data_IF_618726616855
#
_entry.id   IF_618726616855
#
_cell.length_a   1.000
_cell.length_b   1.000
_cell.length_c   1.000
_cell.angle_alpha   90.00
_cell.angle_beta   90.00
_cell.angle_gamma   90.00
#
_symmetry.space_group_name_H-M   'P 1'
#
loop_
_entity.id
_entity.type
_entity.pdbx_description
1 polymer ?
#
# COMPACT_ATOMS: atom_id res chain seq x y z
N UNK A 1 5.52 -19.18 -20.05
CA UNK A 1 5.81 -20.32 -19.21
C UNK A 1 7.50 -20.01 -18.91
N UNK A 2 7.69 -20.00 -17.67
CA UNK A 2 9.14 -20.35 -17.30
C UNK A 2 10.12 -21.64 -18.53
N UNK A 3 11.18 -20.88 -19.03
CA UNK A 3 11.81 -22.02 -19.56
C UNK A 3 12.93 -22.60 -19.20
N UNK A 4 13.49 -22.07 -18.63
CA UNK A 4 15.25 -22.08 -17.70
C UNK A 4 15.04 -21.70 -16.10
N UNK A 5 15.63 -22.54 -15.70
CA UNK A 5 15.46 -22.43 -13.99
C UNK A 5 17.00 -22.69 -13.26
N UNK A 6 18.40 -21.65 -13.25
CA UNK A 6 19.54 -21.99 -12.93
C UNK A 6 19.61 -21.46 -11.31
N UNK A 7 20.22 -22.76 -10.56
CA UNK A 7 20.47 -22.36 -8.88
C UNK A 7 22.10 -22.42 -9.38
N UNK A 8 22.63 -21.53 -9.10
CA UNK A 8 23.91 -21.69 -8.28
C UNK A 8 24.43 -21.33 -6.95
N UNK A 9 24.84 -22.27 -6.07
CA UNK A 9 24.87 -22.26 -4.61
C UNK A 9 27.02 -22.12 -4.61
N UNK A 10 26.89 -21.25 -3.75
CA UNK A 10 28.46 -20.68 -3.19
C UNK A 10 28.45 -20.94 -1.67
N UNK A 11 29.02 -22.05 -1.12
CA UNK A 11 29.34 -22.86 0.00
C UNK A 11 30.74 -22.42 1.00
N UNK A 12 30.83 -22.22 1.99
CA UNK A 12 31.55 -22.10 2.58
C UNK A 12 31.65 -22.95 4.21
N UNK A 13 32.87 -22.91 4.90
CA UNK A 13 33.12 -23.98 5.47
C UNK A 13 33.31 -22.94 7.57
N UNK A 14 31.91 -23.49 8.28
CA UNK A 14 31.62 -22.34 9.38
C UNK A 14 32.05 -23.37 10.33
N UNK A 15 33.26 -23.54 11.20
CA UNK A 15 33.12 -24.51 11.79
C UNK A 15 33.46 -25.81 11.46
N UNK A 16 32.55 -26.90 11.51
CA UNK A 16 32.57 -28.64 11.63
C UNK A 16 31.49 -28.54 9.93
N UNK A 17 30.89 -27.87 9.34
CA UNK A 17 30.03 -27.47 9.00
C UNK A 17 30.10 -26.58 7.09
N UNK A 18 29.48 -27.14 6.44
CA UNK A 18 29.41 -26.42 5.29
C UNK A 18 27.83 -25.41 5.49
N UNK A 19 27.85 -24.02 4.67
CA UNK A 19 26.77 -23.21 5.03
C UNK A 19 26.69 -22.51 3.52
N UNK A 20 25.50 -22.20 3.18
CA UNK A 20 25.50 -20.96 1.94
C UNK A 20 25.99 -19.73 2.05
N UNK A 21 27.02 -19.57 1.55
CA UNK A 21 27.42 -17.74 1.43
C UNK A 21 26.76 -17.41 0.41
N UNK A 22 25.96 -17.90 -0.38
CA UNK A 22 25.35 -17.03 -1.28
C UNK A 22 24.81 -18.21 -2.24
N UNK A 23 23.57 -17.61 -2.57
CA UNK A 23 22.39 -18.48 -3.15
C UNK A 23 21.73 -17.76 -4.60
N UNK A 24 22.31 -17.99 -6.03
CA UNK A 24 21.56 -17.44 -6.79
C UNK A 24 20.49 -18.08 -7.62
N UNK A 25 19.40 -17.90 -7.72
CA UNK A 25 18.32 -17.96 -9.11
C UNK A 25 17.63 -17.83 -10.26
N UNK A 26 18.82 -17.84 -11.18
CA UNK A 26 18.65 -16.98 -12.59
C UNK A 26 17.42 -17.55 -13.14
N UNK A 27 16.47 -17.08 -13.78
CA UNK A 27 15.16 -17.44 -13.95
C UNK A 27 14.93 -16.81 -15.75
N UNK A 28 14.64 -17.19 -16.30
CA UNK A 28 14.53 -17.09 -18.24
C UNK A 28 13.43 -17.85 -18.53
N UNK A 29 12.66 -17.10 -19.49
CA UNK A 29 11.63 -17.43 -20.40
C UNK A 29 10.53 -16.82 -21.08
N UNK A 30 9.77 -17.23 -22.01
CA UNK A 30 8.74 -16.27 -22.98
C UNK A 30 7.36 -16.65 -22.39
N UNK A 31 6.96 -15.79 -22.85
CA UNK A 31 5.35 -15.45 -22.37
C UNK A 31 4.56 -14.61 -23.57
N UNK A 32 3.70 -15.06 -24.45
CA UNK A 32 3.02 -14.26 -25.30
C UNK A 32 4.32 -13.51 -25.83
N UNK A 33 5.03 -13.89 -26.62
CA UNK A 33 6.15 -13.45 -26.95
C UNK A 33 7.21 -12.47 -26.52
N UNK A 34 6.61 -12.25 -25.74
CA UNK A 34 7.47 -11.44 -24.28
C UNK A 34 8.58 -12.27 -24.05
N UNK A 35 10.22 -11.99 -23.92
CA UNK A 35 11.42 -12.47 -23.43
C UNK A 35 11.27 -12.18 -21.82
N UNK A 36 11.76 -12.78 -21.20
CA UNK A 36 11.72 -12.60 -19.97
C UNK A 36 13.31 -13.36 -19.20
N UNK A 37 14.53 -12.44 -18.60
CA UNK A 37 15.07 -12.82 -18.18
C UNK A 37 15.20 -12.09 -17.13
N UNK A 38 16.15 -13.05 -15.62
CA UNK A 38 16.42 -12.21 -14.52
C UNK A 38 17.09 -13.13 -13.29
N UNK A 39 17.87 -12.39 -12.69
CA UNK A 39 18.15 -13.51 -11.18
C UNK A 39 17.40 -12.90 -9.95
N UNK A 40 18.10 -13.66 -8.83
CA UNK A 40 17.66 -13.06 -7.69
C UNK A 40 18.94 -14.00 -6.74
N UNK A 41 19.29 -12.71 -5.95
CA UNK A 41 20.53 -13.69 -5.03
C UNK A 41 20.17 -13.09 -3.55
N UNK A 42 20.02 -14.05 -2.60
CA UNK A 42 20.34 -13.88 -1.49
C UNK A 42 22.04 -14.17 -0.73
N UNK A 43 22.57 -13.41 0.04
CA UNK A 43 23.56 -13.29 0.94
C UNK A 43 23.46 -13.63 2.02
N UNK A 44 24.04 -14.33 2.74
CA UNK A 44 24.48 -14.73 3.89
C UNK A 44 25.28 -14.44 5.00
N UNK A 45 25.22 -13.77 6.27
CA UNK A 45 26.39 -13.51 6.75
C UNK A 45 26.38 -13.41 8.32
N UNK A 46 27.55 -13.92 9.18
CA UNK A 46 26.95 -13.99 10.57
C UNK A 46 26.75 -15.74 11.31
N UNK A 47 27.20 -16.37 10.36
CA UNK A 47 26.44 -17.84 10.69
C UNK A 47 26.58 -17.91 12.19
N UNK A 48 25.82 -18.78 13.43
CA UNK A 48 25.87 -19.56 14.55
C UNK A 48 25.42 -20.66 14.27
N UNK A 49 26.52 -21.67 13.78
CA UNK A 49 26.62 -22.76 14.31
C UNK A 49 26.02 -24.04 15.37
N UNK A 50 26.20 -23.01 16.18
CA UNK A 50 26.01 -23.80 17.77
C UNK A 50 24.71 -22.51 18.37
N UNK A 51 24.27 -22.15 17.70
CA UNK A 51 22.57 -21.19 18.55
C UNK A 51 22.38 -21.72 20.14
N UNK A 52 22.29 -21.42 21.10
CA UNK A 52 22.04 -21.18 22.45
C UNK A 52 20.54 -20.39 22.36
N UNK A 53 19.45 -21.42 22.69
CA UNK A 53 18.35 -20.78 22.44
C UNK A 53 17.72 -20.79 23.50
N UNK A 54 17.32 -19.99 24.37
CA UNK A 54 16.28 -19.51 25.28
C UNK A 54 15.13 -19.81 25.45
N UNK A 55 14.47 -20.21 26.40
CA UNK A 55 13.03 -20.69 26.56
C UNK A 55 11.97 -19.93 25.45
N UNK A 56 12.52 -18.31 25.69
CA UNK A 56 11.62 -17.40 24.84
C UNK A 56 12.18 -17.08 23.78
N UNK A 57 12.59 -18.01 23.25
CA UNK A 57 13.71 -17.57 22.11
C UNK A 57 12.85 -17.30 20.41
N UNK A 58 11.82 -18.68 20.50
CA UNK A 58 11.23 -18.87 19.42
C UNK A 58 9.49 -17.40 19.77
N UNK A 59 9.35 -17.10 18.90
CA UNK A 59 8.05 -15.91 19.11
C UNK A 59 7.48 -16.24 17.87
N UNK A 60 6.02 -15.95 17.65
CA UNK A 60 5.28 -15.67 16.30
C UNK A 60 5.88 -14.71 15.51
N UNK A 61 6.88 -14.00 15.52
CA UNK A 61 7.59 -13.49 14.61
C UNK A 61 8.50 -13.90 13.69
N UNK A 62 8.22 -14.21 12.40
CA UNK A 62 9.39 -15.23 11.16
C UNK A 62 9.77 -14.10 10.83
N UNK A 63 9.23 -12.63 10.31
CA UNK A 63 10.35 -11.43 9.80
C UNK A 63 9.76 -10.30 10.07
N UNK A 64 9.97 -9.07 9.88
CA UNK A 64 10.56 -7.73 10.86
C UNK A 64 10.71 -7.02 9.71
N UNK A 65 10.13 -6.24 9.24
CA UNK A 65 10.13 -5.32 7.79
C UNK A 65 10.08 -3.74 8.85
N UNK A 66 11.40 -3.12 9.05
CA UNK A 66 11.53 -1.74 10.05
C UNK A 66 10.70 -1.09 8.76
N UNK A 67 9.63 -0.46 9.51
CA UNK A 67 8.68 0.76 8.66
C UNK A 67 9.78 2.19 7.89
N UNK A 68 10.98 1.94 8.15
CA UNK A 68 11.82 3.08 8.08
C UNK A 68 12.83 2.25 6.94
N UNK A 69 12.54 1.48 6.66
CA UNK A 69 13.59 0.80 5.43
C UNK A 69 13.54 1.53 4.61
N UNK A 70 12.29 1.61 3.47
CA UNK A 70 12.40 2.37 2.85
C UNK A 70 12.33 3.76 2.53
N UNK A 71 12.91 4.49 3.56
CA UNK A 71 13.34 6.10 4.07
C UNK A 71 14.35 6.37 4.25
N UNK A 72 15.41 4.77 4.13
CA UNK A 72 16.99 4.91 4.54
C UNK A 72 17.69 5.69 3.19
N UNK A 73 18.59 6.32 3.23
CA UNK A 73 19.22 7.21 2.44
C UNK A 73 20.21 6.15 1.30
N UNK A 74 20.38 6.29 0.48
CA UNK A 74 21.33 6.42 -0.80
C UNK A 74 22.29 5.82 -0.06
N UNK A 75 22.69 6.46 0.62
CA UNK A 75 24.39 6.04 0.74
C UNK A 75 24.18 5.21 2.18
N UNK A 76 23.01 4.61 2.89
CA UNK A 76 22.88 3.48 3.65
C UNK A 76 22.90 2.36 3.00
N UNK A 77 22.54 2.65 1.94
CA UNK A 77 21.90 1.54 0.83
C UNK A 77 23.33 1.14 0.15
N UNK A 78 24.29 1.63 -0.51
CA UNK A 78 25.60 1.44 -0.85
C UNK A 78 26.55 1.03 -0.03
N UNK A 79 26.06 1.53 1.79
CA UNK A 79 27.27 0.91 2.51
C UNK A 79 26.78 -0.34 2.93
N UNK A 80 25.64 -0.66 2.57
CA UNK A 80 24.68 -1.73 3.15
C UNK A 80 24.90 -2.87 2.58
N UNK A 81 24.64 -2.52 1.36
CA UNK A 81 24.14 -3.68 -0.34
C UNK A 81 25.21 -4.70 -0.10
N UNK A 82 25.23 -5.66 0.23
CA UNK A 82 26.01 -7.20 -0.13
C UNK A 82 26.46 -7.35 -1.73
N UNK A 83 25.68 -6.83 -2.58
CA UNK A 83 25.91 -6.81 -3.99
C UNK A 83 25.63 -5.53 -4.85
N UNK A 84 26.76 -5.06 -5.33
CA UNK A 84 26.58 -3.56 -5.94
C UNK A 84 25.68 -3.34 -7.70
N UNK A 85 24.98 -2.26 -7.24
CA UNK A 85 24.43 -1.96 -8.78
C UNK A 85 24.92 -2.31 -9.72
N UNK A 86 24.33 -2.76 -10.99
CA UNK A 86 24.84 -2.76 -12.30
C UNK A 86 24.92 -1.68 -12.95
N UNK A 87 25.14 -0.83 -14.34
CA UNK A 87 24.92 0.19 -14.19
C UNK A 87 23.74 0.36 -14.99
N UNK A 88 22.79 -0.61 -15.62
CA UNK A 88 21.53 -0.56 -15.77
C UNK A 88 20.74 -0.11 -14.66
N UNK A 89 21.13 -0.70 -13.82
CA UNK A 89 20.40 -0.63 -12.48
C UNK A 89 20.20 0.82 -11.63
N UNK A 90 21.62 1.20 -11.93
CA UNK A 90 21.72 2.73 -11.48
C UNK A 90 21.22 3.75 -12.20
N UNK A 91 20.74 3.08 -13.61
CA UNK A 91 20.02 4.18 -14.08
C UNK A 91 19.01 4.26 -14.24
N UNK A 92 18.33 2.97 -14.01
CA UNK A 92 17.14 2.84 -14.15
C UNK A 92 16.37 3.46 -12.58
N UNK A 93 17.29 3.27 -11.43
CA UNK A 93 16.97 4.04 -10.30
C UNK A 93 16.77 5.02 -9.83
N UNK A 94 17.98 6.24 -10.78
CA UNK A 94 17.53 7.19 -11.16
C UNK A 94 16.17 7.90 -11.91
N UNK A 95 15.94 7.34 -12.90
CA UNK A 95 14.89 7.14 -13.86
C UNK A 95 13.58 6.88 -12.89
N UNK A 96 13.24 6.25 -12.09
CA UNK A 96 12.27 5.95 -11.42
C UNK A 96 12.22 6.48 -10.07
N UNK A 97 13.52 7.49 -9.87
CA UNK A 97 13.72 8.49 -8.54
C UNK A 97 12.81 9.73 -9.00
N UNK A 98 13.43 9.91 -9.95
CA UNK A 98 13.03 11.21 -10.75
C UNK A 98 11.13 11.43 -11.40
N UNK A 99 10.68 9.88 -11.80
CA UNK A 99 9.69 9.83 -12.33
C UNK A 99 8.61 9.87 -11.30
N UNK A 100 9.58 9.15 -9.63
CA UNK A 100 8.59 9.25 -8.84
C UNK A 100 8.45 10.45 -7.75
N UNK A 101 9.35 11.43 -8.24
CA UNK A 101 8.98 12.61 -7.74
C UNK A 101 8.42 13.67 -8.64
N UNK A 102 8.42 13.24 -9.31
CA UNK A 102 7.52 14.38 -10.57
C UNK A 102 5.75 13.71 -10.30
N UNK A 103 5.54 12.42 -10.04
CA UNK A 103 4.37 12.03 -9.61
C UNK A 103 3.80 12.43 -8.61
N UNK A 104 4.57 12.67 -7.21
CA UNK A 104 4.11 13.11 -5.85
C UNK A 104 3.72 14.73 -5.67
N UNK A 105 4.85 15.33 -7.01
CA UNK A 105 4.54 16.85 -7.26
C UNK A 105 2.95 16.78 -7.13
N UNK A 106 2.83 18.24 -7.12
CA UNK A 106 1.34 19.18 -6.81
C UNK A 106 0.72 19.31 -8.14
N UNK A 107 1.78 19.33 -8.98
CA UNK A 107 1.32 20.20 -10.26
C UNK A 107 0.48 19.17 -10.96
N UNK A 108 1.51 17.45 -10.79
CA UNK A 108 0.86 16.88 -11.68
C UNK A 108 -0.52 15.74 -10.73
N UNK A 109 -0.21 15.88 -9.52
CA UNK A 109 -1.79 15.38 -8.89
C UNK A 109 -2.92 16.06 -8.84
N UNK A 110 -2.55 17.39 -8.75
CA UNK A 110 -3.72 18.25 -9.24
C UNK A 110 -4.31 17.89 -10.59
N UNK A 111 -3.59 18.12 -11.53
CA UNK A 111 -4.26 17.43 -13.39
C UNK A 111 -4.87 16.09 -12.92
N UNK A 112 -4.46 15.44 -11.96
CA UNK A 112 -5.09 13.68 -11.88
C UNK A 112 -6.02 14.05 -11.57
N UNK A 113 -6.16 15.04 -10.65
CA UNK A 113 -7.47 15.16 -9.45
C UNK A 113 -8.15 15.81 -10.42
N UNK A 114 -7.87 16.88 -10.95
CA UNK A 114 -8.97 17.51 -11.93
C UNK A 114 -9.58 16.91 -12.87
N UNK A 115 -9.30 15.90 -13.28
CA UNK A 115 -9.63 14.80 -14.20
C UNK A 115 -10.68 13.89 -13.38
N UNK A 116 -10.29 13.24 -12.43
CA UNK A 116 -11.07 12.43 -11.67
C UNK A 116 -12.00 13.24 -10.89
N UNK A 117 -12.32 14.59 -10.75
CA UNK A 117 -13.01 15.14 -9.93
C UNK A 117 -13.99 16.15 -10.87
N UNK A 118 -14.03 15.37 -12.33
CA UNK A 118 -15.09 15.88 -12.82
C UNK A 118 -16.23 15.58 -12.69
N UNK A 119 -17.11 16.55 -12.27
CA UNK A 119 -18.68 16.40 -11.68
C UNK A 119 -19.30 15.43 -13.13
N UNK A 120 -20.16 14.92 -12.34
CA UNK A 120 -21.45 13.64 -13.52
C UNK A 120 -22.61 14.04 -12.99
N UNK A 121 -23.72 14.50 -13.07
CA UNK A 121 -25.27 14.39 -12.63
C UNK A 121 -25.17 13.11 -12.30
N UNK A 122 -25.54 12.40 -13.46
CA UNK A 122 -25.85 11.12 -13.38
C UNK A 122 -24.72 9.97 -11.96
N UNK A 123 -24.10 10.21 -11.89
CA UNK A 123 -22.98 9.59 -11.29
C UNK A 123 -23.78 9.82 -9.69
N UNK A 124 -23.87 10.80 -9.44
CA UNK A 124 -24.10 11.22 -8.12
C UNK A 124 -25.70 10.82 -7.86
N UNK A 125 -26.44 10.47 -8.78
CA UNK A 125 -27.66 10.18 -8.74
C UNK A 125 -27.75 8.71 -7.76
N UNK A 126 -26.76 7.90 -8.46
CA UNK A 126 -26.67 6.51 -8.91
C UNK A 126 -25.48 5.86 -7.64
N UNK A 127 -24.34 6.66 -7.76
CA UNK A 127 -23.40 6.12 -7.66
C UNK A 127 -22.45 6.78 -6.45
N UNK A 128 -21.55 6.44 -5.86
CA UNK A 128 -21.10 7.27 -4.68
C UNK A 128 -20.21 8.51 -5.49
N UNK A 129 -19.98 9.36 -5.54
CA UNK A 129 -19.20 10.66 -6.22
C UNK A 129 -17.91 11.13 -5.32
N UNK A 130 -16.80 10.95 -5.53
CA UNK A 130 -16.09 10.92 -4.46
C UNK A 130 -14.79 12.13 -5.51
N UNK A 131 -14.80 12.66 -4.47
CA UNK A 131 -13.95 14.54 -4.55
C UNK A 131 -12.56 14.37 -3.86
N UNK A 132 -11.41 13.90 -4.77
CA UNK A 132 -10.12 13.99 -3.64
C UNK A 132 -9.14 14.89 -4.15
N UNK A 133 -8.37 14.82 -2.93
CA UNK A 133 -7.29 16.34 -3.12
C UNK A 133 -5.73 15.31 -2.23
N UNK A 134 -5.46 14.79 -3.43
CA UNK A 134 -4.54 13.63 -3.53
C UNK A 134 -2.96 14.02 -2.86
N UNK A 135 -3.07 15.29 -3.51
CA UNK A 135 -1.64 16.32 -2.90
C UNK A 135 -1.70 16.12 -0.66
N UNK A 136 -3.07 16.66 -0.51
CA UNK A 136 -2.90 16.20 0.52
C UNK A 136 -3.46 15.51 1.42
N UNK A 137 -3.32 14.04 0.70
CA UNK A 137 -4.00 12.81 0.88
C UNK A 137 -5.64 12.80 1.80
N UNK A 138 -6.50 13.60 1.16
CA UNK A 138 -7.79 14.05 1.28
C UNK A 138 -9.21 13.31 0.55
N UNK A 139 -9.86 13.04 0.91
CA UNK A 139 -11.07 12.81 0.02
C UNK A 139 -12.26 13.08 0.75
N UNK A 140 -13.68 13.37 0.03
CA UNK A 140 -14.72 13.30 0.77
C UNK A 140 -15.63 12.55 -0.75
N UNK A 141 -16.24 11.64 0.09
CA UNK A 141 -17.19 10.53 -0.52
C UNK A 141 -18.97 11.10 -0.41
N UNK A 142 -19.35 11.60 -0.99
CA UNK A 142 -20.97 11.93 -1.46
C UNK A 142 -21.69 10.78 -1.66
N UNK A 143 -22.46 9.95 -0.89
CA UNK A 143 -23.11 9.17 -0.63
C UNK A 143 -24.19 8.87 -1.79
N UNK A 144 -24.56 8.28 -2.75
CA UNK A 144 -25.82 8.54 -3.82
C UNK A 144 -27.11 9.04 -3.63
N UNK A 145 -27.60 10.04 -4.09
CA UNK A 145 -28.99 10.42 -4.11
C UNK A 145 -29.87 9.62 -3.66
N UNK A 146 -30.08 8.96 -4.89
CA UNK A 146 -31.39 7.76 -5.11
C UNK A 146 -31.44 6.71 -3.87
N UNK A 147 -29.91 6.32 -3.55
CA UNK A 147 -30.12 5.36 -2.45
C UNK A 147 -30.04 6.54 -0.69
N UNK A 148 -30.39 7.00 -0.85
CA UNK A 148 -30.50 8.54 0.23
C UNK A 148 -32.16 8.40 0.14
N UNK A 149 -33.17 8.41 -0.86
CA UNK A 149 -34.26 8.07 -0.29
C UNK A 149 -34.68 6.98 -0.24
N UNK A 150 -35.53 6.84 0.95
CA UNK A 150 -36.28 5.26 1.10
C UNK A 150 -37.78 5.29 2.13
N UNK A 151 -38.47 4.46 1.72
CA UNK A 151 -39.86 4.57 2.57
C UNK A 151 -39.98 3.15 3.60
N UNK A 152 -40.17 3.81 4.43
CA UNK A 152 -40.80 2.84 5.48
C UNK A 152 -41.98 2.70 6.03
N UNK A 153 -42.62 1.91 7.09
CA UNK A 153 -44.24 2.38 7.64
C UNK A 153 -44.36 3.21 8.49
N UNK A 154 -43.09 3.52 9.22
CA UNK A 154 -43.04 3.95 10.92
C UNK A 154 -42.95 5.67 10.17
N UNK A 155 -41.84 6.10 9.05
CA UNK A 155 -41.01 7.65 8.99
C UNK A 155 -42.12 7.61 7.49
N UNK A 156 -43.02 7.03 7.11
CA UNK A 156 -43.12 7.40 5.58
C UNK A 156 -42.37 7.40 4.92
N UNK A 157 -42.09 7.88 3.38
CA UNK A 157 -41.00 8.96 3.06
C UNK A 157 -39.97 9.21 4.04
N UNK A 158 -38.93 9.13 3.48
CA UNK A 158 -37.56 9.34 4.23
C UNK A 158 -36.19 9.79 3.75
N UNK A 159 -35.87 10.33 4.42
CA UNK A 159 -34.04 10.51 3.90
C UNK A 159 -33.35 10.91 4.53
N UNK A 160 -32.19 10.17 4.10
CA UNK A 160 -31.02 9.70 4.77
C UNK A 160 -29.71 9.58 3.98
N UNK A 161 -29.13 10.98 4.56
CA UNK A 161 -28.04 11.39 3.30
C UNK A 161 -26.19 11.23 4.39
N UNK A 162 -25.12 10.66 3.72
CA UNK A 162 -24.02 10.92 4.45
C UNK A 162 -23.05 11.45 3.55
N UNK A 163 -22.10 11.96 4.43
CA UNK A 163 -20.92 12.36 3.41
C UNK A 163 -19.87 11.71 4.43
N UNK A 164 -18.56 11.01 3.35
CA UNK A 164 -17.37 10.88 4.36
C UNK A 164 -16.18 11.60 4.10
N UNK A 165 -15.63 12.16 4.94
CA UNK A 165 -14.24 12.96 5.01
C UNK A 165 -13.18 11.67 5.00
N UNK A 166 -12.25 11.41 4.59
CA UNK A 166 -11.30 10.92 4.62
C UNK A 166 -9.60 11.95 4.39
N UNK A 167 -8.74 11.74 5.63
CA UNK A 167 -7.45 12.23 5.48
C UNK A 167 -6.78 11.22 5.87
N UNK A 168 -5.79 11.40 5.07
CA UNK A 168 -4.52 10.19 4.81
C UNK A 168 -3.62 10.64 5.85
N UNK A 169 -2.23 10.34 6.24
CA UNK A 169 -0.55 9.96 6.27
C UNK A 169 -0.01 9.63 5.37
N UNK A 170 1.25 9.82 5.79
CA UNK A 170 2.32 9.06 4.89
C UNK A 170 2.98 8.02 5.01
N UNK A 171 2.30 7.77 6.37
CA UNK A 171 2.67 6.06 7.41
C UNK A 171 1.68 5.46 7.05
N UNK A 172 0.61 5.82 6.19
CA UNK A 172 -0.80 4.72 5.86
C UNK A 172 -1.42 4.96 7.13
N UNK A 173 -1.50 5.53 8.28
CA UNK A 173 -2.60 5.79 9.37
C UNK A 173 -3.69 7.17 8.38
N UNK A 174 -4.82 6.87 8.87
CA UNK A 174 -5.68 7.72 8.11
C UNK A 174 -6.63 7.81 9.26
N UNK A 175 -7.47 9.29 9.43
CA UNK A 175 -9.09 8.95 9.78
C UNK A 175 -9.78 9.38 8.81
N UNK A 176 -11.38 8.89 9.43
CA UNK A 176 -12.12 8.86 8.54
C UNK A 176 -13.75 9.95 9.76
N UNK A 177 -14.25 10.79 9.04
CA UNK A 177 -15.55 11.23 9.79
C UNK A 177 -16.73 11.10 8.80
N UNK A 178 -17.79 10.23 9.19
CA UNK A 178 -19.40 10.23 8.44
C UNK A 178 -20.15 10.41 9.05
N UNK A 179 -20.23 12.32 9.17
CA UNK A 179 -21.49 12.33 9.41
C UNK A 179 -22.77 12.13 8.37
N UNK A 180 -24.59 11.91 8.91
CA UNK A 180 -25.13 11.20 8.67
C UNK A 180 -26.05 12.06 9.49
N UNK A 181 -27.20 12.15 8.52
CA UNK A 181 -28.46 13.05 9.29
C UNK A 181 -29.69 12.26 8.00
N UNK A 182 -30.71 11.91 9.22
CA UNK A 182 -31.88 10.95 8.63
C UNK A 182 -33.26 12.24 9.03
N UNK A 183 -34.52 12.07 7.62
CA UNK A 183 -35.32 12.70 8.47
C UNK A 183 -36.69 12.02 7.56
N UNK A 184 -37.62 11.80 8.64
CA UNK A 184 -38.86 10.86 8.27
C UNK A 184 -40.23 12.05 7.93
N UNK A 185 -40.54 12.32 7.12
CA UNK A 185 -41.61 13.05 6.82
C UNK A 185 -43.12 12.70 7.11
N UNK A 186 -43.64 11.51 7.88
CA UNK A 186 -44.72 11.05 8.53
C UNK A 186 -44.72 11.18 9.58
N UNK A 187 -43.25 11.02 10.61
CA UNK A 187 -43.25 11.43 11.99
C UNK A 187 -42.46 12.56 12.43
N UNK A 188 -42.23 13.75 11.14
CA UNK A 188 -41.39 14.82 11.40
C UNK A 188 -40.24 15.07 12.29
N UNK A 189 -39.48 13.08 12.58
CA UNK A 189 -38.35 13.58 13.18
C UNK A 189 -37.19 13.70 12.22
N UNK A 190 -36.33 14.30 13.10
CA UNK A 190 -34.70 14.40 12.81
C UNK A 190 -33.89 13.82 13.25
N UNK A 191 -33.03 13.15 13.14
CA UNK A 191 -32.11 12.62 13.42
C UNK A 191 -30.55 12.97 12.63
N UNK A 192 -29.36 13.07 13.49
CA UNK A 192 -28.13 12.90 13.01
C UNK A 192 -27.53 12.25 14.19
N UNK A 193 -26.21 11.76 12.91
CA UNK A 193 -25.07 10.87 13.76
C UNK A 193 -23.61 10.98 13.52
N UNK A 194 -22.65 11.10 14.09
CA UNK A 194 -21.31 10.84 13.33
C UNK A 194 -20.83 10.02 13.82
N UNK A 195 -19.93 9.14 13.30
CA UNK A 195 -18.99 8.40 13.07
C UNK A 195 -17.90 8.85 12.45
N UNK A 196 -16.80 8.53 13.53
CA UNK A 196 -15.28 8.77 13.62
C UNK A 196 -14.67 7.76 13.65
N UNK A 197 -14.03 7.37 12.74
CA UNK A 197 -12.60 6.26 12.99
C UNK A 197 -11.55 6.67 12.32
N UNK A 198 -10.33 6.42 13.24
CA UNK A 198 -8.71 6.72 13.25
C UNK A 198 -7.95 5.21 13.32
N UNK A 199 -7.11 5.31 12.51
CA UNK A 199 -6.39 3.82 12.05
C UNK A 199 -5.05 4.23 12.30
N UNK A 200 -4.91 3.91 14.06
CA UNK A 200 -3.68 4.07 14.25
C UNK A 200 -2.14 3.68 13.98
N UNK A 201 -2.43 1.90 13.47
CA UNK A 201 -1.60 0.84 12.59
C UNK A 201 -2.16 0.43 11.44
N UNK A 202 -1.50 1.12 10.75
CA UNK A 202 -1.63 0.14 9.32
C UNK A 202 -0.71 -0.95 9.31
N UNK A 203 0.27 -1.57 9.71
CA UNK A 203 0.99 -2.61 9.51
C UNK A 203 0.54 -3.99 10.27
N UNK A 204 -0.45 -4.21 11.32
CA UNK A 204 -1.12 -4.87 12.24
C UNK A 204 -2.43 -5.37 11.46
N UNK A 205 -2.90 -4.51 10.63
CA UNK A 205 -4.25 -4.88 9.76
C UNK A 205 -4.16 -5.74 8.12
N UNK A 206 -2.83 -5.99 8.19
CA UNK A 206 -2.54 -7.30 7.14
C UNK A 206 -1.95 -8.45 7.37
N UNK A 207 -2.77 -9.58 8.04
CA UNK A 207 -2.40 -10.52 8.89
C UNK A 207 -3.61 -11.39 7.42
#
# INVERSE_FOLDING_TARGET
MIDTLTVQQKLIEVGDVYVPQSIQFSIAGKLFGFKFSGYVMGVYKNYNVKPTFNKSFFSNEILKIERSSNKKDPFYWEKNRSVPLTSEERDNYKRKDSVTTLKNSQNYLDSVDQVKNRFNPGQILVTPYVHYRSYNRKSVTYDPVATSVFFNTIEGLALKYAVNWRQGFEDGRYYTIKPEVRYGFANERFNANIKSRYLFDASRNGS
#
